data_IF_642293448474
#
_entry.id   IF_642293448474
#
_cell.length_a   1.000
_cell.length_b   1.000
_cell.length_c   1.000
_cell.angle_alpha   90.00
_cell.angle_beta   90.00
_cell.angle_gamma   90.00
#
_symmetry.space_group_name_H-M   'P 1'
#
loop_
_entity.id
_entity.type
_entity.pdbx_description
1 polymer ?
#
# COMPACT_ATOMS: atom_id res chain seq x y z
N UNK A 1 -22.85 -7.33 0.07
CA UNK A 1 -21.76 -8.15 -0.39
C UNK A 1 -20.92 -6.84 -0.44
N UNK A 2 -19.91 -6.53 0.16
CA UNK A 2 -18.70 -5.34 -0.33
C UNK A 2 -17.42 -6.13 -0.51
N UNK A 3 -16.90 -5.15 -1.83
CA UNK A 3 -16.06 -5.74 -2.38
C UNK A 3 -14.95 -4.59 -2.24
N UNK A 4 -13.47 -4.73 -2.05
CA UNK A 4 -12.28 -3.82 -1.92
C UNK A 4 -11.62 -4.08 -3.21
N UNK A 5 -11.26 -3.28 -3.91
CA UNK A 5 -10.05 -3.32 -4.80
C UNK A 5 -9.09 -2.38 -4.91
N UNK A 6 -7.70 -3.16 -4.30
CA UNK A 6 -6.73 -2.53 -4.78
C UNK A 6 -5.73 -2.27 -5.92
N UNK A 7 -5.66 -1.78 -6.32
CA UNK A 7 -4.90 -1.69 -7.92
C UNK A 7 -3.03 -1.02 -7.47
N UNK A 8 -2.22 -1.06 -8.47
CA UNK A 8 -1.06 -0.47 -8.81
C UNK A 8 -0.52 -0.52 -7.45
N UNK A 9 -0.04 -1.25 -6.63
CA UNK A 9 0.52 -1.18 -5.31
C UNK A 9 1.97 -0.64 -5.41
N UNK A 10 2.90 -1.36 -6.35
CA UNK A 10 3.81 -0.98 -6.64
C UNK A 10 4.72 -0.30 -5.67
N UNK A 11 5.00 -2.10 -5.08
CA UNK A 11 6.07 -2.31 -3.18
C UNK A 11 7.41 -2.08 -4.02
N UNK A 12 7.80 -1.56 -3.40
CA UNK A 12 9.61 -1.42 -3.54
C UNK A 12 9.62 -0.40 -4.31
N UNK A 13 8.57 0.45 -4.96
CA UNK A 13 9.07 1.64 -5.62
C UNK A 13 9.86 2.90 -4.53
N UNK A 14 10.47 2.77 -5.32
CA UNK A 14 12.20 4.36 -5.04
C UNK A 14 11.94 5.16 -5.98
N UNK A 15 12.05 7.00 -5.56
CA UNK A 15 12.10 7.68 -6.43
C UNK A 15 12.64 8.74 -5.99
N UNK A 16 13.19 9.96 -6.74
CA UNK A 16 13.63 10.93 -6.37
C UNK A 16 14.66 11.36 -5.64
N UNK A 17 15.38 9.68 -5.23
CA UNK A 17 16.37 9.54 -4.28
C UNK A 17 16.67 9.99 -2.76
N UNK A 18 15.77 10.56 -2.52
CA UNK A 18 15.34 11.03 -1.16
C UNK A 18 15.24 9.85 -0.33
N UNK A 19 17.23 9.77 0.44
CA UNK A 19 17.11 8.85 1.47
C UNK A 19 17.61 9.26 3.25
N UNK A 20 16.31 9.04 4.34
CA UNK A 20 17.07 9.64 5.42
C UNK A 20 17.13 8.44 6.45
N UNK A 21 17.82 8.35 6.97
CA UNK A 21 18.90 7.57 8.19
C UNK A 21 19.15 5.87 7.15
N UNK A 22 19.46 5.90 5.99
CA UNK A 22 19.46 5.20 5.06
C UNK A 22 18.50 4.43 4.36
N UNK A 23 17.46 4.67 5.01
CA UNK A 23 15.67 4.21 4.17
C UNK A 23 15.38 5.37 2.84
N UNK A 24 14.99 4.89 1.85
CA UNK A 24 14.15 5.44 1.11
C UNK A 24 12.94 5.75 1.32
N UNK A 25 12.71 7.47 1.54
CA UNK A 25 11.75 7.83 1.87
C UNK A 25 10.21 7.53 0.86
N UNK A 26 10.34 7.20 -0.33
CA UNK A 26 9.39 7.43 -1.52
C UNK A 26 8.96 5.40 -1.07
N UNK A 27 9.73 4.56 -1.24
CA UNK A 27 9.24 3.15 -0.58
C UNK A 27 8.96 2.97 0.35
N UNK A 28 9.47 3.81 1.42
CA UNK A 28 8.70 3.83 2.79
C UNK A 28 6.97 4.41 3.12
N UNK A 29 6.61 5.21 2.23
CA UNK A 29 5.93 6.20 2.03
C UNK A 29 4.77 5.01 1.49
N UNK A 30 4.88 4.62 0.40
CA UNK A 30 3.93 3.14 -0.53
C UNK A 30 3.81 2.21 0.69
N UNK A 31 4.98 1.71 1.09
CA UNK A 31 4.94 0.59 2.11
C UNK A 31 3.65 1.09 3.58
N UNK A 32 3.99 2.61 4.41
CA UNK A 32 3.14 2.82 4.93
C UNK A 32 1.45 3.32 4.30
N UNK A 33 1.31 3.63 3.19
CA UNK A 33 -0.02 3.84 2.88
C UNK A 33 -0.63 2.61 2.43
N UNK A 34 0.18 1.07 1.93
CA UNK A 34 -0.01 -0.06 1.75
C UNK A 34 -0.91 -0.44 3.39
N UNK A 35 0.16 -0.54 4.45
CA UNK A 35 -0.16 -0.50 5.82
C UNK A 35 -1.20 -0.33 6.00
N UNK A 36 -1.97 1.14 5.93
CA UNK A 36 -3.12 2.52 6.16
C UNK A 36 -4.46 1.12 5.56
N UNK A 37 -4.19 0.98 3.80
CA UNK A 37 -4.67 0.36 3.65
C UNK A 37 -5.07 -1.20 4.18
N UNK A 38 -4.28 -1.69 3.92
CA UNK A 38 -4.38 -3.13 4.74
C UNK A 38 -5.62 -3.15 6.46
N UNK A 39 -5.00 -2.20 7.39
CA UNK A 39 -5.82 -1.77 8.68
C UNK A 39 -7.29 -1.39 8.27
N UNK A 40 -7.72 -0.72 7.22
CA UNK A 40 -9.04 -0.97 6.86
C UNK A 40 -9.82 -1.53 6.22
N UNK A 41 -9.15 -2.60 5.16
CA UNK A 41 -9.48 -3.80 4.78
C UNK A 41 -9.83 -4.80 6.11
N UNK A 42 -9.15 -4.62 7.27
CA UNK A 42 -9.39 -5.17 8.48
C UNK A 42 -10.88 -4.96 9.20
N UNK A 43 -11.01 -3.61 9.22
CA UNK A 43 -11.93 -3.02 9.54
C UNK A 43 -13.37 -2.69 8.97
N UNK A 44 -13.65 -3.24 7.79
CA UNK A 44 -14.24 -3.05 7.05
C UNK A 44 -14.77 -4.53 6.81
N UNK A 45 -14.01 -5.48 6.82
CA UNK A 45 -14.08 -6.59 6.32
C UNK A 45 -14.81 -7.17 5.11
N UNK A 46 -14.42 -7.15 4.06
CA UNK A 46 -15.12 -7.23 2.67
C UNK A 46 -15.21 -8.74 2.24
N UNK A 47 -16.28 -8.86 1.76
CA UNK A 47 -16.27 -10.21 1.49
C UNK A 47 -15.24 -10.63 0.62
N UNK A 48 -14.95 -10.10 -0.29
CA UNK A 48 -13.57 -10.16 -1.29
C UNK A 48 -12.84 -8.37 -1.73
N UNK A 49 -11.73 -9.54 -2.01
CA UNK A 49 -10.36 -8.14 -2.12
C UNK A 49 -9.80 -8.47 -3.53
N UNK A 50 -10.14 -7.36 -4.10
CA UNK A 50 -9.26 -7.63 -5.71
C UNK A 50 -8.32 -6.68 -5.05
N UNK A 51 -7.34 -7.69 -6.01
CA UNK A 51 -6.03 -7.11 -6.57
C UNK A 51 -5.61 -7.19 -8.11
N UNK A 52 -5.27 -5.63 -8.58
CA UNK A 52 -5.14 -5.61 -9.95
C UNK A 52 -3.69 -4.63 -10.14
N UNK A 53 -3.37 -4.86 -11.86
CA UNK A 53 -2.24 -4.31 -11.76
C UNK A 53 -0.83 -4.46 -11.46
#
# INVERSE_FOLDING_TARGET
>A
MIVAHLSDLHLGFRAYGRIERGVDMRERDVAAAFERAGQELVRIRPDVIVVSG
#
